data_IF_693651764235
#
_entry.id   IF_693651764235
#
_cell.length_a   1.000
_cell.length_b   1.000
_cell.length_c   1.000
_cell.angle_alpha   90.00
_cell.angle_beta   90.00
_cell.angle_gamma   90.00
#
_symmetry.space_group_name_H-M   'P 1'
#
loop_
_entity.id
_entity.type
_entity.pdbx_description
1 polymer ?
#
# COMPACT_ATOMS: atom_id res chain seq x y z
N UNK A 1 -7.18 -16.14 -5.17
CA UNK A 1 -5.94 -15.64 -4.32
C UNK A 1 -5.25 -14.20 -5.00
N UNK A 2 -5.68 -13.92 -6.32
CA UNK A 2 -4.97 -12.93 -6.97
C UNK A 2 -6.19 -11.17 -7.06
N UNK A 3 -7.11 -11.54 -6.98
CA UNK A 3 -8.25 -10.60 -6.77
C UNK A 3 -8.24 -10.12 -5.39
N UNK A 4 -8.04 -10.73 -4.19
CA UNK A 4 -7.64 -10.08 -3.03
C UNK A 4 -6.36 -8.86 -2.74
N UNK A 5 -5.86 -9.36 -3.26
CA UNK A 5 -4.68 -8.26 -3.20
C UNK A 5 -4.85 -7.28 -4.00
N UNK A 6 -5.24 -7.14 -5.52
CA UNK A 6 -5.88 -6.03 -6.24
C UNK A 6 -7.22 -5.27 -5.26
N UNK A 7 -7.99 -5.84 -4.22
CA UNK A 7 -9.16 -5.64 -3.37
C UNK A 7 -8.41 -4.76 -2.74
N UNK A 8 -7.47 -5.20 -1.41
CA UNK A 8 -6.55 -4.81 -0.88
C UNK A 8 -5.71 -2.99 -0.73
N UNK A 9 -5.24 -3.36 -2.44
CA UNK A 9 -4.87 -1.91 -3.10
C UNK A 9 -6.05 -0.96 -3.36
N UNK A 10 -6.86 -1.71 -3.48
CA UNK A 10 -8.14 -0.41 -3.56
C UNK A 10 -8.46 0.08 -2.91
N UNK A 11 -9.25 -0.78 -1.88
CA UNK A 11 -9.57 -0.23 -0.09
C UNK A 11 -8.35 0.72 0.27
N UNK A 12 -7.06 0.22 0.70
CA UNK A 12 -6.20 1.24 1.35
C UNK A 12 -6.74 2.74 0.12
N UNK A 13 -6.41 2.63 -0.98
CA UNK A 13 -6.67 3.76 -1.39
C UNK A 13 -8.07 4.50 -1.12
N UNK A 14 -9.11 3.97 -1.43
CA UNK A 14 -10.02 4.76 -0.87
C UNK A 14 -9.75 5.32 0.42
N UNK A 15 -9.32 4.39 1.39
CA UNK A 15 -9.31 4.80 2.67
C UNK A 15 -8.15 6.04 2.55
N UNK A 16 -7.29 6.15 2.21
CA UNK A 16 -6.00 6.98 1.98
C UNK A 16 -6.64 8.35 1.58
N UNK A 17 -7.98 8.41 0.25
CA UNK A 17 -7.77 9.33 -0.20
C UNK A 17 -9.29 9.86 0.57
N UNK A 18 -10.00 8.96 1.27
CA UNK A 18 -11.03 9.98 2.14
C UNK A 18 -10.34 10.90 3.37
N UNK A 19 -9.02 10.53 3.83
CA UNK A 19 -8.31 10.67 5.27
C UNK A 19 -8.21 12.25 4.72
N UNK A 20 -7.02 12.03 3.65
CA UNK A 20 -6.69 13.16 2.91
C UNK A 20 -7.68 14.21 2.48
N UNK A 21 -8.73 14.00 2.28
CA UNK A 21 -9.88 14.69 1.56
C UNK A 21 -10.65 15.52 3.20
N UNK A 22 -10.73 14.68 4.10
CA UNK A 22 -10.99 15.10 5.11
C UNK A 22 -10.14 16.26 6.04
N UNK A 23 -9.08 15.47 6.12
CA UNK A 23 -7.72 16.15 7.05
C UNK A 23 -7.75 17.99 6.08
N UNK A 24 -7.90 17.76 4.68
CA UNK A 24 -7.86 19.10 3.84
C UNK A 24 -9.07 19.98 4.28
N UNK A 25 -10.45 19.57 4.60
CA UNK A 25 -11.40 20.13 4.92
C UNK A 25 -11.08 20.91 6.64
N UNK A 26 -10.54 19.46 7.41
CA UNK A 26 -10.40 20.04 8.83
C UNK A 26 -9.41 21.50 8.55
N UNK A 27 -8.68 21.95 7.41
CA UNK A 27 -7.51 22.62 7.24
C UNK A 27 -6.46 22.09 7.66
N UNK A 28 -5.98 21.26 7.80
CA UNK A 28 -4.39 20.62 8.08
C UNK A 28 -3.73 20.26 6.78
N UNK A 29 -4.03 21.16 5.64
CA UNK A 29 -3.00 20.52 4.42
C UNK A 29 -1.70 19.93 4.68
N UNK A 30 -0.88 20.29 5.15
CA UNK A 30 0.71 19.40 5.56
C UNK A 30 -0.05 18.24 6.15
N UNK A 31 -0.53 17.95 7.08
CA UNK A 31 -0.85 16.63 7.35
C UNK A 31 -1.99 15.63 6.44
N UNK A 32 -2.77 16.02 5.67
CA UNK A 32 -2.99 15.51 4.31
C UNK A 32 -2.06 15.37 3.31
N UNK A 33 -1.17 16.02 3.25
CA UNK A 33 -0.33 15.61 1.89
C UNK A 33 0.65 14.62 2.68
N UNK A 34 0.96 14.59 3.66
CA UNK A 34 1.63 13.40 4.78
C UNK A 34 0.98 12.04 4.79
N UNK A 35 -0.42 12.27 4.81
CA UNK A 35 -1.18 11.05 4.44
C UNK A 35 -0.90 10.50 3.13
N UNK A 36 -0.96 11.21 2.41
CA UNK A 36 -0.88 10.69 0.48
C UNK A 36 0.29 10.37 0.51
N UNK A 37 1.19 10.48 1.25
CA UNK A 37 2.64 10.26 1.23
C UNK A 37 3.06 8.80 1.89
N UNK A 38 2.44 8.66 3.07
CA UNK A 38 2.22 7.48 3.60
C UNK A 38 1.67 6.22 2.99
N UNK A 39 0.34 6.92 2.80
CA UNK A 39 -0.27 5.70 1.67
C UNK A 39 0.32 5.57 0.48
N UNK A 40 0.91 6.13 -0.57
CA UNK A 40 2.29 5.33 -1.57
C UNK A 40 3.14 4.77 -0.98
N UNK A 41 3.82 5.16 0.53
CA UNK A 41 4.85 4.18 0.98
C UNK A 41 4.15 3.03 1.35
N UNK A 42 3.21 2.91 2.14
CA UNK A 42 2.17 1.36 1.93
C UNK A 42 2.35 0.72 1.19
N UNK A 43 1.75 1.12 0.09
CA UNK A 43 1.76 1.01 -1.48
C UNK A 43 2.86 -0.38 -1.48
N UNK A 44 3.93 0.72 -1.76
CA UNK A 44 5.54 0.34 -1.77
C UNK A 44 5.71 -0.95 -1.40
N UNK A 45 5.72 -0.90 -0.13
CA UNK A 45 5.96 -1.91 1.27
C UNK A 45 5.40 -3.33 0.68
N UNK A 46 3.81 -3.26 0.17
CA UNK A 46 3.29 -4.44 -0.79
C UNK A 46 3.86 -5.21 -1.51
N UNK A 47 4.56 -4.03 -2.09
CA UNK A 47 5.06 -4.60 -3.32
C UNK A 47 6.34 -5.52 -3.08
N UNK A 48 7.16 -4.46 -1.85
CA UNK A 48 8.38 -5.16 -1.38
C UNK A 48 8.55 -6.21 -1.08
N UNK A 49 7.35 -6.67 -0.57
CA UNK A 49 6.33 -8.23 0.23
C UNK A 49 6.01 -9.14 -0.55
N UNK A 50 5.55 -8.71 -1.98
CA UNK A 50 5.67 -9.62 -3.23
C UNK A 50 6.77 -10.18 -3.54
N UNK A 51 7.51 -9.15 -3.52
CA UNK A 51 8.75 -9.72 -4.06
C UNK A 51 9.38 -10.55 -3.78
N UNK A 52 9.48 -10.48 -1.89
CA UNK A 52 10.00 -11.44 -1.32
C UNK A 52 9.59 -12.74 -1.48
N UNK A 53 8.13 -12.93 -1.20
CA UNK A 53 7.07 -14.29 -1.92
C UNK A 53 7.48 -14.81 -3.20
N UNK A 54 8.24 -13.99 -4.03
CA UNK A 54 8.32 -14.23 -5.15
C UNK A 54 9.97 -14.65 -4.94
N UNK A 55 11.05 -14.49 -4.21
CA UNK A 55 12.05 -15.08 -4.32
C UNK A 55 12.01 -16.18 -3.47
N UNK A 56 11.07 -16.38 -2.20
CA UNK A 56 11.25 -17.31 -1.16
C UNK A 56 10.95 -18.75 -2.27
N UNK A 57 9.91 -18.55 -3.01
CA UNK A 57 9.19 -19.28 -4.39
C UNK A 57 10.57 -20.11 -5.20
N UNK A 58 11.27 -18.95 -5.18
CA UNK A 58 12.56 -19.72 -6.11
C UNK A 58 13.55 -20.18 -5.52
N UNK A 59 13.67 -19.46 -4.02
CA UNK A 59 14.67 -20.05 -3.35
C UNK A 59 14.07 -22.04 -3.00
N UNK A 60 12.64 -21.76 -3.00
CA UNK A 60 12.21 -23.58 -2.88
C UNK A 60 12.74 -24.12 -3.82
N UNK A 61 12.47 -23.81 -5.10
CA UNK A 61 12.28 -24.19 -6.38
C UNK A 61 13.45 -24.91 -6.68
N UNK A 62 14.51 -24.25 -6.32
CA UNK A 62 16.41 -23.66 -5.85
C UNK A 62 16.79 -24.88 -5.16
N UNK A 63 16.28 -25.74 -4.02
CA UNK A 63 16.39 -25.75 -3.18
C UNK A 63 17.57 -25.69 -1.93
N UNK A 64 17.59 -24.19 -1.94
CA UNK A 64 18.50 -23.70 -1.00
C UNK A 64 18.01 -23.13 0.62
#
# INVERSE_FOLDING_TARGET
>A
MDTDLIFKIAILGIVVSVLHTVLKQAGKEEVANMVTLAGVVVVLFMVVQLINDLFSIVKTIFQL
#
